data_IF_636756940099
#
_entry.id   IF_636756940099
#
_cell.length_a   1.000
_cell.length_b   1.000
_cell.length_c   1.000
_cell.angle_alpha   90.00
_cell.angle_beta   90.00
_cell.angle_gamma   90.00
#
_symmetry.space_group_name_H-M   'P 1'
#
loop_
_entity.id
_entity.type
_entity.pdbx_description
1 polymer ?
#
# COMPACT_ATOMS: atom_id res chain seq x y z
N UNK A 1 17.85 14.53 2.33
CA UNK A 1 17.31 14.70 0.52
C UNK A 1 16.48 13.66 0.41
N UNK A 2 14.99 14.29 -0.36
CA UNK A 2 13.95 13.00 -0.32
C UNK A 2 14.03 12.77 -1.81
N UNK A 3 13.54 11.13 -1.83
CA UNK A 3 12.91 10.79 -3.29
C UNK A 3 12.59 11.27 -4.06
N UNK A 4 12.42 11.04 -4.85
CA UNK A 4 11.73 12.23 -6.62
C UNK A 4 11.38 10.46 -7.22
N UNK A 5 9.72 10.51 -6.91
CA UNK A 5 8.66 9.77 -7.77
C UNK A 5 7.42 10.22 -8.80
N UNK A 6 8.81 10.96 -9.67
CA UNK A 6 7.70 11.36 -10.84
C UNK A 6 8.85 11.76 -12.12
N UNK A 7 7.91 12.36 -13.33
CA UNK A 7 8.92 12.37 -14.26
C UNK A 7 8.86 11.87 -15.27
N UNK A 8 8.19 10.25 -15.18
CA UNK A 8 8.58 9.62 -16.16
C UNK A 8 7.48 8.44 -16.12
N UNK A 9 7.24 8.07 -17.30
CA UNK A 9 6.31 6.96 -17.62
C UNK A 9 6.80 5.16 -17.94
N UNK A 10 6.17 4.54 -16.84
CA UNK A 10 6.79 3.10 -17.30
C UNK A 10 5.73 2.14 -18.73
N UNK A 11 6.37 2.10 -19.67
CA UNK A 11 6.24 1.28 -20.95
C UNK A 11 5.84 -0.19 -20.82
N UNK A 12 6.75 -0.40 -20.37
CA UNK A 12 6.44 -1.92 -20.05
C UNK A 12 7.01 -2.76 -18.95
N UNK A 13 6.29 -3.34 -18.33
CA UNK A 13 6.51 -4.55 -17.13
C UNK A 13 7.06 -5.75 -17.71
N UNK A 14 7.44 -6.68 -17.61
CA UNK A 14 7.50 -8.11 -18.20
C UNK A 14 8.82 -9.12 -17.52
N UNK A 15 8.97 -10.42 -17.78
CA UNK A 15 10.04 -11.17 -17.00
C UNK A 15 11.24 -11.30 -17.85
N UNK A 16 11.96 -11.06 -17.60
CA UNK A 16 13.36 -11.15 -18.27
C UNK A 16 14.53 -12.48 -18.05
N UNK A 17 13.48 -13.00 -16.87
CA UNK A 17 14.19 -14.90 -16.36
C UNK A 17 13.23 -15.29 -15.13
N UNK A 18 13.57 -16.53 -14.29
CA UNK A 18 12.61 -16.93 -13.60
C UNK A 18 12.69 -16.33 -12.53
N UNK A 19 13.67 -15.13 -11.72
CA UNK A 19 13.02 -14.42 -10.76
C UNK A 19 13.58 -12.85 -11.37
N UNK A 20 13.29 -12.48 -12.06
CA UNK A 20 14.36 -11.17 -13.17
C UNK A 20 13.08 -10.38 -13.95
N UNK A 21 12.67 -9.30 -12.97
CA UNK A 21 11.99 -8.32 -13.96
C UNK A 21 12.67 -7.49 -14.62
N UNK A 22 12.03 -7.30 -15.83
CA UNK A 22 11.92 -5.97 -17.07
C UNK A 22 10.97 -4.78 -17.12
N UNK A 23 11.79 -3.51 -16.63
CA UNK A 23 10.88 -2.60 -16.58
C UNK A 23 11.72 -1.78 -17.63
N UNK A 24 10.91 -0.73 -17.99
CA UNK A 24 11.06 -0.25 -19.22
C UNK A 24 10.22 0.88 -19.12
N UNK A 25 10.89 2.23 -19.28
CA UNK A 25 10.27 3.82 -19.12
C UNK A 25 10.57 4.70 -20.23
N UNK A 26 9.83 5.84 -20.66
CA UNK A 26 10.20 7.30 -21.04
C UNK A 26 10.80 8.23 -19.96
N UNK A 27 11.10 9.24 -20.29
CA UNK A 27 11.48 10.33 -19.49
C UNK A 27 11.48 11.32 -20.41
N UNK A 28 11.55 12.42 -20.08
CA UNK A 28 12.07 13.85 -20.96
C UNK A 28 13.30 14.32 -19.83
N UNK A 29 13.00 14.14 -18.78
CA UNK A 29 14.75 14.29 -18.08
C UNK A 29 15.66 13.82 -18.50
N UNK A 30 16.94 14.35 -18.44
CA UNK A 30 18.61 14.27 -19.12
C UNK A 30 19.33 14.42 -17.31
N UNK A 31 20.54 13.78 -17.64
CA UNK A 31 21.31 13.76 -16.50
C UNK A 31 20.73 12.95 -15.42
N UNK A 32 20.43 12.38 -15.13
CA UNK A 32 19.62 11.59 -13.64
C UNK A 32 19.82 10.33 -14.04
N UNK A 33 19.93 9.15 -12.98
CA UNK A 33 20.36 7.92 -12.87
C UNK A 33 19.34 7.43 -12.33
N UNK A 34 18.50 6.40 -12.26
CA UNK A 34 17.39 5.59 -12.06
C UNK A 34 17.71 4.18 -11.28
N UNK A 35 16.65 4.05 -10.48
CA UNK A 35 16.76 2.94 -9.57
C UNK A 35 15.46 2.51 -9.54
N UNK A 36 15.51 1.08 -9.04
CA UNK A 36 14.40 0.05 -9.30
C UNK A 36 14.32 -0.49 -7.76
N UNK A 37 12.88 -0.45 -7.20
CA UNK A 37 12.81 -0.83 -5.68
C UNK A 37 12.06 -1.86 -5.50
N UNK A 38 11.64 -3.34 -5.34
CA UNK A 38 10.74 -4.02 -5.02
C UNK A 38 10.60 -3.56 -3.54
N UNK A 39 9.24 -2.72 -3.20
CA UNK A 39 8.99 -2.33 -1.66
C UNK A 39 10.05 -1.07 -1.96
N UNK A 40 10.67 -1.44 -0.47
CA UNK A 40 11.61 -0.65 -0.43
C UNK A 40 13.21 -1.34 -0.53
N UNK A 41 13.34 -2.35 -1.12
CA UNK A 41 14.43 -3.04 -1.34
C UNK A 41 15.15 -2.47 -2.68
N UNK A 42 15.74 -2.26 -3.18
CA UNK A 42 16.60 -1.84 -4.02
C UNK A 42 17.33 -3.09 -5.00
N UNK A 43 16.06 -3.16 -6.30
CA UNK A 43 16.55 -4.35 -6.67
C UNK A 43 17.54 -4.76 -8.40
N UNK A 44 17.81 -2.94 -8.76
CA UNK A 44 18.11 -2.45 -10.29
C UNK A 44 18.79 -1.42 -9.89
N UNK A 45 19.17 -0.71 -10.86
CA UNK A 45 19.96 0.88 -11.22
C UNK A 45 20.66 1.28 -12.60
N UNK A 46 20.26 1.68 -13.23
CA UNK A 46 21.14 2.48 -14.43
C UNK A 46 22.30 2.93 -13.97
N UNK A 47 23.33 2.73 -14.83
CA UNK A 47 24.69 2.87 -15.24
C UNK A 47 24.93 3.85 -15.99
N UNK A 48 23.92 4.18 -16.64
CA UNK A 48 24.24 5.57 -17.70
C UNK A 48 22.63 6.00 -17.81
N UNK A 49 22.99 8.08 -17.86
CA UNK A 49 21.80 8.76 -17.66
C UNK A 49 20.52 8.91 -18.84
N UNK A 50 21.23 7.92 -20.10
CA UNK A 50 20.29 7.82 -20.54
C UNK A 50 19.93 6.61 -21.31
N UNK A 51 20.36 5.42 -20.28
CA UNK A 51 19.51 4.10 -19.74
C UNK A 51 18.22 4.17 -19.53
N UNK A 52 17.13 3.73 -20.24
CA UNK A 52 15.61 3.64 -19.92
C UNK A 52 15.24 2.09 -19.72
N UNK A 53 16.11 1.04 -18.96
CA UNK A 53 15.83 -0.43 -19.04
C UNK A 53 16.17 -0.87 -17.36
N UNK A 54 15.52 -0.89 -16.32
CA UNK A 54 15.46 -1.30 -15.33
C UNK A 54 15.69 -3.09 -15.41
N UNK A 55 16.64 -4.00 -15.35
CA UNK A 55 16.81 -5.66 -14.78
C UNK A 55 17.17 -5.59 -13.05
N UNK A 56 15.75 -6.01 -12.70
CA UNK A 56 16.44 -6.71 -11.42
C UNK A 56 15.88 -7.27 -10.93
N UNK A 57 16.73 -8.32 -10.24
CA UNK A 57 16.44 -9.53 -9.56
C UNK A 57 15.34 -9.69 -8.39
N UNK A 58 14.42 -10.02 -8.61
CA UNK A 58 13.38 -10.09 -7.89
C UNK A 58 14.01 -11.62 -6.71
N UNK A 59 13.81 -11.44 -5.30
CA UNK A 59 13.94 -11.87 -4.14
C UNK A 59 12.31 -13.08 -4.43
N UNK A 60 12.26 -14.20 -4.70
CA UNK A 60 10.74 -14.57 -4.68
C UNK A 60 9.81 -14.56 -2.83
N UNK A 61 9.27 -13.62 -3.15
CA UNK A 61 8.35 -13.45 -1.99
C UNK A 61 6.48 -14.29 -1.84
N UNK A 62 6.48 -14.56 -0.92
CA UNK A 62 4.86 -15.43 -1.18
C UNK A 62 4.05 -14.10 -1.24
N UNK A 63 4.45 -12.46 -1.33
CA UNK A 63 3.63 -11.50 -1.81
C UNK A 63 3.74 -10.69 -2.40
N UNK A 64 2.89 -9.88 -3.36
CA UNK A 64 3.03 -9.10 -4.18
C UNK A 64 3.83 -8.12 -3.95
N UNK A 65 4.84 -7.34 -4.29
CA UNK A 65 5.84 -6.21 -4.18
C UNK A 65 5.59 -5.25 -5.07
N UNK A 66 5.42 -4.16 -4.97
CA UNK A 66 5.36 -3.16 -5.76
C UNK A 66 6.54 -2.49 -6.16
N UNK A 67 6.67 -2.43 -7.78
CA UNK A 67 8.01 -1.97 -7.95
C UNK A 67 7.90 -0.53 -8.47
N UNK A 68 8.82 0.55 -8.05
CA UNK A 68 9.32 2.12 -7.60
C UNK A 68 9.98 2.11 -8.70
N UNK A 69 9.99 2.74 -9.37
CA UNK A 69 11.38 3.74 -10.02
C UNK A 69 11.40 4.94 -9.47
N UNK A 70 12.95 5.12 -8.86
CA UNK A 70 13.39 6.45 -8.13
C UNK A 70 14.37 7.12 -9.52
N UNK A 71 14.11 8.35 -9.50
CA UNK A 71 15.19 8.97 -10.43
C UNK A 71 16.15 9.46 -8.79
N UNK A 72 17.40 9.49 -9.25
CA UNK A 72 18.49 9.88 -8.35
C UNK A 72 19.64 10.50 -8.89
N UNK A 73 20.34 11.44 -8.58
CA UNK A 73 21.50 12.44 -9.09
C UNK A 73 22.93 11.48 -9.18
N UNK A 74 23.48 11.69 -10.22
CA UNK A 74 25.23 10.95 -10.13
C UNK A 74 25.88 11.28 -9.42
N UNK A 75 25.82 11.90 -8.19
CA UNK A 75 26.26 12.18 -7.21
C UNK A 75 25.50 10.77 -6.08
N UNK A 76 24.51 10.49 -6.02
CA UNK A 76 23.77 9.60 -5.40
C UNK A 76 24.21 8.18 -5.63
N UNK A 77 24.44 8.10 -6.59
CA UNK A 77 24.29 6.78 -7.46
C UNK A 77 24.11 5.20 -6.50
N UNK A 78 25.35 5.76 -5.66
CA UNK A 78 25.17 4.30 -4.63
C UNK A 78 24.65 4.79 -3.41
N UNK A 79 23.69 5.88 -2.78
CA UNK A 79 22.78 5.75 -2.14
C UNK A 79 22.00 4.68 -2.43
N UNK A 80 21.45 4.38 -1.01
CA UNK A 80 19.47 3.14 -0.95
C UNK A 80 18.72 4.75 -0.47
N UNK A 81 18.17 4.75 -1.22
CA UNK A 81 16.73 5.40 -0.89
C UNK A 81 15.25 4.73 -0.73
N UNK A 82 15.54 3.40 -0.61
CA UNK A 82 14.29 2.73 0.01
C UNK A 82 14.47 2.98 1.76
N UNK A 83 15.17 3.31 2.34
CA UNK A 83 14.69 3.53 3.70
C UNK A 83 13.50 5.16 3.61
N UNK A 84 13.63 6.02 2.35
CA UNK A 84 12.95 7.34 2.73
C UNK A 84 11.64 6.85 1.75
N UNK A 85 11.36 5.81 1.28
CA UNK A 85 10.29 5.30 0.48
C UNK A 85 9.14 4.81 0.96
N UNK A 86 7.80 5.40 0.55
CA UNK A 86 6.83 5.09 1.43
C UNK A 86 6.67 3.70 1.96
N UNK A 87 6.26 3.70 3.31
CA UNK A 87 6.01 2.04 3.58
C UNK A 87 4.69 1.48 3.16
N UNK A 88 4.75 1.56 1.44
CA UNK A 88 3.27 1.34 1.02
C UNK A 88 2.50 0.01 1.72
N UNK A 89 1.16 0.00 2.16
CA UNK A 89 0.35 -0.74 2.75
C UNK A 89 -0.31 -1.31 1.89
N UNK A 90 -0.65 -2.78 1.11
CA UNK A 90 -1.01 -3.89 0.05
C UNK A 90 -2.27 -4.31 0.25
N UNK A 91 -3.35 -3.01 0.53
CA UNK A 91 -4.34 -3.77 0.41
C UNK A 91 -5.79 -2.69 0.57
N UNK A 92 -5.70 -2.03 -0.26
CA UNK A 92 -6.24 -0.86 -0.46
C UNK A 92 -7.93 -1.65 -1.53
N UNK A 93 -9.25 -1.30 -0.86
CA UNK A 93 -9.92 -2.35 -1.17
C UNK A 93 -11.03 -0.76 -1.63
N UNK A 94 -12.23 -1.31 -2.92
CA UNK A 94 -13.02 -0.93 -3.41
C UNK A 94 -14.26 -1.73 -2.79
N UNK A 95 -15.29 -0.22 -2.34
CA UNK A 95 -16.87 -0.57 -1.82
C UNK A 95 -17.52 0.23 -3.21
N UNK A 96 -18.31 -0.73 -3.71
CA UNK A 96 -19.09 -0.36 -4.85
C UNK A 96 -20.30 -0.74 -4.44
N UNK A 97 -21.30 0.22 -4.85
CA UNK A 97 -22.79 0.06 -4.03
C UNK A 97 -23.43 0.79 -5.50
N UNK A 98 -24.60 0.73 -5.38
CA UNK A 98 -25.81 0.82 -6.40
C UNK A 98 -27.21 1.87 -5.66
N UNK A 99 -27.22 3.19 -6.30
CA UNK A 99 -28.00 4.19 -5.40
C UNK A 99 -29.41 4.05 -6.62
N UNK A 100 -30.46 4.10 -5.49
CA UNK A 100 -32.13 3.90 -6.34
C UNK A 100 -33.25 4.18 -5.52
N UNK A 101 -33.40 5.17 -5.84
CA UNK A 101 -34.48 5.69 -5.19
C UNK A 101 -34.57 6.34 -3.47
N UNK A 102 -33.17 7.35 -3.61
CA UNK A 102 -32.97 8.16 -2.80
C UNK A 102 -33.92 9.19 -2.43
N UNK A 103 -34.07 9.84 -1.03
CA UNK A 103 -34.72 10.86 -1.30
C UNK A 103 -33.83 11.78 -1.53
N UNK A 104 -34.70 12.80 -2.16
CA UNK A 104 -34.17 14.37 -2.96
C UNK A 104 -33.39 15.07 -1.83
N UNK A 105 -33.65 15.03 -0.57
CA UNK A 105 -32.75 15.87 0.61
C UNK A 105 -30.97 14.68 0.86
N UNK A 106 -31.06 13.53 0.44
CA UNK A 106 -29.59 12.92 0.98
C UNK A 106 -28.72 13.72 0.41
N UNK A 107 -27.59 13.78 1.16
CA UNK A 107 -26.78 14.93 0.98
C UNK A 107 -25.27 13.87 0.99
N UNK A 108 -24.84 12.94 1.34
CA UNK A 108 -23.62 11.89 1.52
C UNK A 108 -23.80 10.52 2.12
N UNK A 109 -22.97 9.70 1.69
CA UNK A 109 -22.69 8.60 2.40
C UNK A 109 -21.52 9.04 3.31
N UNK A 110 -21.61 8.20 4.99
CA UNK A 110 -20.44 7.93 5.64
C UNK A 110 -20.20 6.93 5.53
N UNK A 111 -18.92 6.68 5.39
CA UNK A 111 -18.35 5.22 5.40
C UNK A 111 -17.56 5.20 6.70
N UNK A 112 -18.05 4.06 7.37
CA UNK A 112 -17.40 3.78 8.91
C UNK A 112 -16.71 2.57 8.62
N UNK A 113 -16.11 2.21 9.62
CA UNK A 113 -14.82 1.03 9.49
C UNK A 113 -14.99 0.13 10.81
N UNK A 114 -14.68 -1.11 10.47
CA UNK A 114 -14.30 -2.07 11.88
C UNK A 114 -12.54 -1.38 12.20
N UNK A 115 -12.45 -1.07 13.87
CA UNK A 115 -11.05 -0.41 13.97
C UNK A 115 -9.86 -1.58 14.06
N UNK A 116 -10.66 -2.58 13.80
CA UNK A 116 -9.14 -4.14 13.75
C UNK A 116 -10.49 -5.09 12.77
N UNK A 117 -9.86 -6.19 12.25
CA UNK A 117 -9.99 -7.89 11.85
C UNK A 117 -11.04 -8.11 12.83
N UNK A 118 -11.97 -8.65 12.13
CA UNK A 118 -12.90 -9.57 13.25
C UNK A 118 -14.16 -8.37 14.06
N UNK A 119 -13.52 -6.80 14.08
CA UNK A 119 -14.64 -6.68 15.52
C UNK A 119 -16.13 -6.14 14.44
N UNK A 120 -16.52 -5.50 14.64
CA UNK A 120 -18.32 -4.46 14.69
C UNK A 120 -17.79 -3.44 13.99
N UNK A 121 -18.39 -2.87 13.15
CA UNK A 121 -18.22 -1.58 12.49
C UNK A 121 -18.09 -0.51 13.71
N UNK A 122 -17.05 0.31 14.47
CA UNK A 122 -17.14 1.36 15.03
C UNK A 122 -17.86 2.87 14.46
N UNK A 123 -18.82 3.15 15.41
CA UNK A 123 -19.50 4.53 14.69
C UNK A 123 -18.35 5.43 14.82
N UNK A 124 -17.74 5.82 15.22
CA UNK A 124 -16.69 7.00 15.68
C UNK A 124 -15.62 6.57 14.53
N UNK A 125 -15.39 5.48 14.44
CA UNK A 125 -14.28 5.22 13.20
C UNK A 125 -15.07 6.15 11.22
N UNK A 126 -15.02 6.83 11.23
CA UNK A 126 -15.46 7.41 9.75
C UNK A 126 -14.12 7.64 9.28
N UNK A 127 -14.20 6.70 8.09
CA UNK A 127 -13.19 6.97 7.19
C UNK A 127 -13.01 7.67 5.67
N UNK A 128 -14.52 8.12 5.74
CA UNK A 128 -14.79 8.78 4.46
C UNK A 128 -16.14 9.16 3.91
N UNK A 129 -16.28 10.57 3.65
CA UNK A 129 -17.76 10.86 2.83
C UNK A 129 -17.89 10.77 1.39
N UNK A 130 -19.10 10.46 1.06
CA UNK A 130 -19.06 9.93 -0.49
C UNK A 130 -20.50 11.38 -0.96
N UNK A 131 -20.16 12.03 -1.65
CA UNK A 131 -21.11 12.76 -1.89
C UNK A 131 -22.22 12.77 -2.38
N UNK A 132 -23.88 12.59 -2.58
CA UNK A 132 -24.98 12.27 -3.05
C UNK A 132 -25.14 13.24 -4.35
N UNK A 133 -25.11 12.28 -5.86
CA UNK A 133 -25.03 13.70 -6.92
C UNK A 133 -26.68 12.39 -7.90
N UNK A 134 -27.38 12.02 -6.98
CA UNK A 134 -28.30 11.05 -8.11
C UNK A 134 -28.34 9.40 -7.73
N UNK A 135 -29.61 8.94 -8.32
CA UNK A 135 -29.55 7.49 -8.66
C UNK A 135 -28.24 7.02 -9.51
N UNK A 136 -27.46 6.52 -9.10
CA UNK A 136 -26.29 5.74 -10.28
C UNK A 136 -25.48 4.29 -9.03
N UNK A 137 -24.61 4.52 -9.91
CA UNK A 137 -23.26 3.51 -9.39
C UNK A 137 -22.24 4.44 -8.41
N UNK A 138 -21.85 4.52 -7.59
CA UNK A 138 -20.80 4.80 -6.49
C UNK A 138 -19.74 4.10 -5.95
N UNK A 139 -18.79 4.65 -6.11
CA UNK A 139 -16.97 3.85 -5.39
C UNK A 139 -16.80 4.66 -4.56
N UNK A 140 -16.01 3.83 -3.57
CA UNK A 140 -14.92 4.12 -2.37
C UNK A 140 -14.00 3.47 -2.13
N UNK A 141 -12.73 4.13 -2.30
CA UNK A 141 -11.48 3.34 -2.34
C UNK A 141 -11.40 3.31 -0.56
N UNK A 142 -11.64 2.27 0.33
CA UNK A 142 -11.24 2.43 1.61
C UNK A 142 -9.61 2.86 1.58
N UNK A 143 -9.39 3.09 3.14
CA UNK A 143 -8.09 3.54 3.53
C UNK A 143 -7.48 1.87 3.51
N UNK A 144 -6.41 2.15 3.31
CA UNK A 144 -5.40 0.31 3.92
C UNK A 144 -5.42 0.01 5.35
N UNK A 145 -5.77 -1.27 5.23
CA UNK A 145 -5.82 -1.94 6.88
C UNK A 145 -4.70 -2.56 7.14
N UNK A 146 -4.70 -2.85 8.50
CA UNK A 146 -3.66 -3.35 9.68
C UNK A 146 -3.09 -4.69 9.59
N UNK A 147 -3.74 -5.21 9.31
CA UNK A 147 -3.84 -6.93 9.54
C UNK A 147 -4.65 -7.60 8.59
N UNK A 148 -4.09 -9.25 8.50
CA UNK A 148 -5.37 -10.00 7.62
C UNK A 148 -6.65 -10.36 8.97
N UNK A 149 -7.28 -10.50 7.93
CA UNK A 149 -8.99 -10.77 8.55
C UNK A 149 -10.04 -10.31 8.18
N UNK A 150 -11.35 -10.55 8.57
CA UNK A 150 -12.32 -10.00 7.86
C UNK A 150 -12.29 -8.60 8.40
N UNK A 151 -12.28 -7.15 7.80
CA UNK A 151 -12.69 -5.93 8.06
C UNK A 151 -14.41 -5.60 7.72
N UNK A 152 -14.48 -4.73 8.42
CA UNK A 152 -16.45 -4.67 7.97
C UNK A 152 -16.64 -3.21 7.78
N UNK A 153 -16.97 -2.73 6.86
CA UNK A 153 -17.41 -1.54 6.51
C UNK A 153 -19.11 -0.88 6.92
N UNK A 154 -19.47 0.11 7.07
CA UNK A 154 -20.69 0.19 7.16
C UNK A 154 -20.94 1.67 6.12
N UNK A 155 -21.67 1.49 4.80
CA UNK A 155 -22.52 2.88 4.32
C UNK A 155 -23.80 3.37 4.59
N UNK A 156 -23.37 4.50 5.36
CA UNK A 156 -24.63 5.27 5.53
C UNK A 156 -25.18 6.25 5.05
N UNK A 157 -26.24 6.46 4.55
CA UNK A 157 -26.74 7.68 3.98
C UNK A 157 -27.77 9.06 4.67
N UNK A 158 -26.89 9.46 4.81
CA UNK A 158 -27.60 11.17 5.42
C UNK A 158 -28.01 12.21 4.63
N UNK A 159 -29.36 12.62 5.59
CA UNK A 159 -29.61 13.93 4.66
C UNK A 159 -28.88 15.16 5.00
N UNK A 160 -29.62 16.20 4.18
CA UNK A 160 -28.89 17.53 4.74
C UNK A 160 -29.42 18.60 5.75
N UNK A 161 -30.01 17.90 6.63
CA UNK A 161 -30.42 18.42 8.25
C UNK A 161 -29.22 18.37 9.08
N UNK A 162 -28.74 19.71 9.47
CA UNK A 162 -27.48 20.50 10.04
C UNK A 162 -27.98 19.42 11.82
N UNK A 163 -26.58 19.30 12.22
CA UNK A 163 -25.76 19.41 11.94
C UNK A 163 -24.52 18.74 10.55
N UNK A 164 -25.34 17.66 10.87
CA UNK A 164 -24.47 15.78 10.00
C UNK A 164 -25.34 15.27 9.35
N UNK A 165 -26.66 15.73 9.57
CA UNK A 165 -27.59 14.82 8.66
C UNK A 165 -28.31 13.71 9.79
N UNK A 166 -29.38 13.52 9.27
CA UNK A 166 -30.17 12.32 10.13
C UNK A 166 -29.27 11.47 9.00
N UNK A 167 -29.02 10.27 10.02
CA UNK A 167 -28.52 8.69 9.93
C UNK A 167 -30.25 7.99 8.85
N UNK A 168 -30.17 7.52 7.58
CA UNK A 168 -31.15 6.39 7.10
C UNK A 168 -30.43 4.88 7.30
N UNK A 169 -31.30 4.18 6.68
CA UNK A 169 -30.70 2.62 6.82
C UNK A 169 -29.64 2.56 5.95
N UNK A 170 -28.55 1.52 6.79
CA UNK A 170 -27.46 2.18 6.97
C UNK A 170 -27.00 0.16 6.00
N UNK A 171 -26.12 -0.10 4.84
CA UNK A 171 -25.64 -1.24 4.68
C UNK A 171 -23.98 -1.36 5.18
N UNK A 172 -23.98 -2.75 5.51
CA UNK A 172 -22.54 -3.35 5.85
C UNK A 172 -22.32 -4.23 4.47
N UNK A 173 -20.68 -3.90 4.39
CA UNK A 173 -19.89 -4.85 3.64
C UNK A 173 -18.96 -5.44 4.34
N UNK A 174 -18.54 -6.93 4.41
CA UNK A 174 -17.79 -7.40 4.99
C UNK A 174 -16.64 -7.71 4.18
N UNK A 175 -15.30 -7.45 4.27
CA UNK A 175 -13.89 -7.61 3.26
C UNK A 175 -12.97 -8.47 3.52
N UNK A 176 -12.70 -9.57 3.01
CA UNK A 176 -11.74 -11.00 4.00
C UNK A 176 -10.42 -10.11 3.02
N UNK A 177 -9.75 -9.18 4.13
CA UNK A 177 -8.36 -8.98 3.95
C UNK A 177 -7.47 -9.83 3.81
N UNK A 178 -6.75 -10.35 2.96
CA UNK A 178 -5.40 -11.27 3.09
C UNK A 178 -4.31 -10.17 3.09
N UNK A 179 -3.82 -10.01 4.36
CA UNK A 179 -2.41 -8.67 5.09
C UNK A 179 -1.57 -9.77 5.28
N UNK A 180 -0.34 -9.71 4.87
CA UNK A 180 0.64 -10.69 5.09
C UNK A 180 1.28 -9.37 6.17
N UNK A 181 1.82 -10.91 7.31
CA UNK A 181 2.14 -10.45 8.46
C UNK A 181 3.01 -9.49 8.09
N UNK A 182 3.62 -8.14 9.17
CA UNK A 182 4.61 -7.55 9.45
C UNK A 182 5.65 -8.11 9.31
N UNK A 183 6.82 -7.81 8.56
CA UNK A 183 8.14 -8.67 8.67
C UNK A 183 8.81 -8.64 10.56
N UNK A 184 8.51 -9.67 10.64
CA UNK A 184 9.33 -10.12 12.56
C UNK A 184 9.21 -8.63 13.28
N UNK A 185 8.14 -8.96 14.26
CA UNK A 185 8.24 -7.91 15.56
C UNK A 185 9.27 -8.07 16.08
N UNK A 186 10.82 -7.45 16.30
CA UNK A 186 11.57 -7.35 17.09
C UNK A 186 10.77 -7.20 18.82
N UNK A 187 11.47 -7.83 19.56
CA UNK A 187 10.76 -7.88 21.27
C UNK A 187 11.71 -6.69 21.64
N UNK A 188 11.44 -6.13 23.11
CA UNK A 188 11.70 -5.02 23.07
C UNK A 188 13.12 -4.44 22.85
N UNK A 189 14.37 -5.41 23.27
CA UNK A 189 15.60 -5.19 23.19
C UNK A 189 16.23 -5.34 21.52
N UNK A 190 15.15 -5.88 20.44
CA UNK A 190 15.72 -5.44 19.48
C UNK A 190 15.75 -6.61 18.84
N UNK A 191 16.17 -8.04 19.39
CA UNK A 191 16.42 -9.51 18.85
C UNK A 191 15.03 -10.05 18.56
N UNK A 192 14.99 -10.65 17.57
CA UNK A 192 13.66 -11.90 17.41
C UNK A 192 13.99 -12.79 18.52
N UNK A 193 14.98 -14.03 18.60
CA UNK A 193 15.03 -14.97 19.51
C UNK A 193 16.17 -14.65 20.13
N UNK A 194 15.92 -14.72 21.75
CA UNK A 194 16.45 -14.70 22.63
C UNK A 194 17.22 -16.11 22.82
N UNK A 195 18.45 -16.17 22.04
CA UNK A 195 19.45 -17.13 22.71
C UNK A 195 19.95 -17.06 24.31
N UNK A 196 19.52 -18.19 25.16
CA UNK A 196 20.49 -18.15 25.96
C UNK A 196 21.31 -19.33 26.50
N UNK A 197 22.53 -19.25 27.01
CA UNK A 197 23.27 -20.20 27.06
C UNK A 197 23.98 -20.22 28.51
N UNK A 198 23.60 -20.81 29.43
CA UNK A 198 24.17 -21.28 30.84
C UNK A 198 25.17 -21.37 31.15
N UNK A 199 26.53 -22.15 30.16
CA UNK A 199 27.83 -22.38 30.21
C UNK A 199 28.38 -22.87 28.71
N UNK A 200 29.13 -22.57 28.25
CA UNK A 200 29.66 -22.68 27.24
C UNK A 200 29.76 -21.90 26.40
N UNK A 201 30.62 -21.63 25.08
CA UNK A 201 30.68 -20.77 23.55
C UNK A 201 29.37 -21.57 23.25
N UNK A 202 28.33 -20.51 22.74
CA UNK A 202 27.45 -20.23 21.58
C UNK A 202 27.97 -20.13 20.51
N UNK A 203 28.04 -20.60 19.46
CA UNK A 203 28.16 -19.90 17.68
C UNK A 203 27.12 -20.43 17.04
N UNK A 204 26.01 -19.20 17.03
CA UNK A 204 25.05 -19.28 16.10
C UNK A 204 25.94 -19.08 15.12
N UNK A 205 26.15 -19.45 13.85
CA UNK A 205 25.93 -19.03 13.02
C UNK A 205 24.43 -19.43 11.80
N UNK A 206 24.16 -18.80 11.26
CA UNK A 206 23.25 -18.55 10.10
C UNK A 206 23.45 -18.22 9.22
N UNK A 207 23.66 -19.63 8.64
CA UNK A 207 23.00 -19.69 6.69
C UNK A 207 22.37 -19.66 6.30
N UNK A 208 21.80 -18.68 4.92
CA UNK A 208 21.68 -18.40 3.79
C UNK A 208 20.66 -19.93 3.17
#
# INVERSE_FOLDING_TARGET
>A
MSAFLGGFAITFIGWAGPNAVDVRFTTAETGWLYQLYAGRTRIASTSLSTERRLVGQLVPDDTPTPLTIVRVSVADRLTDFGPQLPKWPWNRFSLDWTATGYPADTRYWDILASPTAGAAVDADNLVGRVLFAGDGDYQFHAPPVGSSGVWTYRVTPRDQTWPDGNAGDAAEVAVTALVPPKDVTEDSDGNRFTLASTAGNLIAEFAY
#
